data_IF_834206518655
#
_entry.id   IF_834206518655
#
_cell.length_a   1.000
_cell.length_b   1.000
_cell.length_c   1.000
_cell.angle_alpha   90.00
_cell.angle_beta   90.00
_cell.angle_gamma   90.00
#
_symmetry.space_group_name_H-M   'P 1'
#
loop_
_entity.id
_entity.type
_entity.pdbx_description
1 polymer ?
#
# COMPACT_ATOMS: atom_id res chain seq x y z
N UNK A 1 5.66 -12.86 35.44
CA UNK A 1 5.28 -12.88 33.83
C UNK A 1 5.72 -11.57 33.23
N UNK A 2 6.50 -11.65 32.21
CA UNK A 2 7.18 -10.40 31.25
C UNK A 2 5.86 -10.22 30.38
N UNK A 3 5.00 -9.04 31.11
CA UNK A 3 3.97 -8.14 30.15
C UNK A 3 4.53 -8.54 28.63
N UNK A 4 4.00 -8.81 27.95
CA UNK A 4 4.31 -9.12 26.47
C UNK A 4 3.89 -7.79 26.03
N UNK A 5 4.63 -6.60 25.72
CA UNK A 5 4.32 -5.02 25.57
C UNK A 5 2.91 -5.71 24.23
N UNK A 6 2.15 -5.38 24.27
CA UNK A 6 0.92 -5.53 23.46
C UNK A 6 1.19 -4.49 21.92
N UNK A 7 1.41 -5.12 20.91
CA UNK A 7 1.94 -4.09 19.93
C UNK A 7 0.96 -2.97 19.23
N UNK A 8 1.14 -2.26 19.48
CA UNK A 8 0.25 -0.69 19.54
C UNK A 8 0.22 -0.67 17.53
N UNK A 9 -1.37 -0.55 17.00
CA UNK A 9 -1.90 -0.20 15.91
C UNK A 9 -2.43 0.97 16.24
N UNK A 10 -1.21 2.12 14.83
CA UNK A 10 -1.92 3.74 14.85
C UNK A 10 -2.04 3.43 13.57
N UNK A 11 -3.37 4.40 13.49
CA UNK A 11 -3.88 4.81 12.02
C UNK A 11 -3.67 6.10 11.90
N UNK A 12 -3.97 7.09 10.58
CA UNK A 12 -4.17 7.91 10.43
C UNK A 12 -5.09 7.96 9.21
N UNK A 13 -6.12 8.88 9.88
CA UNK A 13 -7.42 9.06 8.81
C UNK A 13 -7.45 10.54 7.78
N UNK A 14 -7.47 10.32 6.53
CA UNK A 14 -7.24 11.40 5.70
C UNK A 14 -9.08 11.10 4.91
N UNK A 15 -9.18 12.68 4.20
CA UNK A 15 -10.50 12.94 3.66
C UNK A 15 -11.05 14.29 3.83
N UNK A 16 -12.00 14.78 2.86
CA UNK A 16 -12.41 16.27 2.65
C UNK A 16 -13.22 16.09 4.06
N UNK A 17 -13.59 17.68 4.22
CA UNK A 17 -14.39 17.74 5.53
C UNK A 17 -15.66 17.24 5.30
N UNK A 18 -16.63 17.11 6.28
CA UNK A 18 -17.56 16.17 6.03
C UNK A 18 -17.97 14.68 5.90
N UNK A 19 -16.76 13.93 5.67
CA UNK A 19 -16.45 12.40 4.83
C UNK A 19 -16.82 11.93 6.21
N UNK A 20 -16.77 12.64 7.26
CA UNK A 20 -16.87 11.89 8.89
C UNK A 20 -15.72 10.79 9.63
N UNK A 21 -14.96 11.76 9.20
CA UNK A 21 -13.60 11.17 9.87
C UNK A 21 -13.59 10.84 11.36
N UNK A 22 -13.74 11.95 11.93
CA UNK A 22 -13.29 12.26 13.41
C UNK A 22 -15.07 11.05 14.28
N UNK A 23 -16.03 11.52 13.45
CA UNK A 23 -17.21 10.50 13.83
C UNK A 23 -16.44 9.05 13.75
N UNK A 24 -16.01 8.66 12.59
CA UNK A 24 -15.69 7.33 12.41
C UNK A 24 -13.74 6.71 13.40
N UNK A 25 -13.15 7.55 13.57
CA UNK A 25 -12.09 7.61 14.75
C UNK A 25 -12.75 7.15 15.99
N UNK A 26 -14.12 8.24 16.18
CA UNK A 26 -14.41 7.86 17.69
C UNK A 26 -15.34 5.94 17.59
N UNK A 27 -15.97 5.59 16.63
CA UNK A 27 -16.45 4.43 15.65
C UNK A 27 -15.68 3.60 16.57
N UNK A 28 -14.04 3.81 15.59
CA UNK A 28 -13.25 2.70 15.80
C UNK A 28 -12.05 2.96 17.04
N UNK A 29 -12.28 3.75 18.04
CA UNK A 29 -11.48 3.78 20.02
C UNK A 29 -12.70 3.30 20.38
N UNK A 30 -13.96 3.27 20.06
CA UNK A 30 -15.26 2.97 21.19
C UNK A 30 -15.76 4.09 22.05
N UNK A 31 -15.34 5.09 21.65
CA UNK A 31 -15.57 6.33 22.01
C UNK A 31 -17.06 7.19 21.89
N UNK A 32 -17.96 6.87 23.29
CA UNK A 32 -18.86 7.85 22.73
C UNK A 32 -19.39 9.29 23.03
N UNK A 33 -18.51 9.88 23.81
CA UNK A 33 -18.59 11.02 24.79
C UNK A 33 -17.34 11.63 25.25
N UNK A 34 -15.93 11.15 24.79
CA UNK A 34 -14.98 11.40 25.25
C UNK A 34 -14.25 11.39 24.08
N UNK A 35 -14.09 11.37 22.93
CA UNK A 35 -13.52 11.69 21.87
C UNK A 35 -13.23 12.68 20.93
N UNK A 36 -13.37 12.68 19.39
CA UNK A 36 -12.82 13.61 18.64
C UNK A 36 -14.18 14.66 18.44
N UNK A 37 -14.18 15.95 18.21
CA UNK A 37 -15.19 16.31 18.39
C UNK A 37 -15.83 16.37 17.40
N UNK A 38 -16.96 16.04 17.24
CA UNK A 38 -17.71 16.06 15.71
C UNK A 38 -19.51 17.15 15.50
N UNK A 39 -18.97 17.65 14.22
CA UNK A 39 -20.25 18.50 14.20
C UNK A 39 -20.42 18.66 12.25
N UNK A 40 -21.62 18.77 12.77
CA UNK A 40 -22.59 18.26 11.29
C UNK A 40 -22.76 20.01 10.60
N UNK A 41 -21.96 21.02 11.09
CA UNK A 41 -21.86 22.59 10.18
C UNK A 41 -20.98 22.51 9.28
N UNK A 42 -21.77 23.19 8.25
CA UNK A 42 -20.73 23.28 7.05
C UNK A 42 -19.24 23.71 7.07
N UNK A 43 -18.84 24.23 8.24
CA UNK A 43 -17.20 24.49 8.74
C UNK A 43 -16.73 23.58 9.77
N UNK A 44 -15.77 23.15 8.92
CA UNK A 44 -14.55 22.25 9.83
C UNK A 44 -14.94 22.52 11.28
N UNK A 45 -14.93 21.59 12.32
CA UNK A 45 -14.65 21.87 13.47
C UNK A 45 -13.48 21.43 13.97
N UNK A 46 -13.03 20.51 13.55
CA UNK A 46 -11.32 20.03 13.42
C UNK A 46 -10.20 20.72 12.70
N UNK A 47 -9.68 21.85 13.40
CA UNK A 47 -8.50 22.15 12.52
C UNK A 47 -7.23 22.29 13.64
N UNK A 48 -7.00 21.13 13.86
CA UNK A 48 -5.98 20.30 14.96
C UNK A 48 -5.70 19.19 14.13
N UNK A 49 -4.12 18.15 13.85
CA UNK A 49 -4.17 17.06 14.05
C UNK A 49 -4.03 16.37 15.39
N UNK A 50 -5.01 15.54 15.88
CA UNK A 50 -4.75 15.18 16.97
C UNK A 50 -5.31 13.71 16.79
N UNK A 51 -4.33 12.77 18.31
CA UNK A 51 -4.26 11.09 18.75
C UNK A 51 -5.16 10.97 19.80
N UNK A 52 -5.33 9.93 19.57
CA UNK A 52 -6.34 9.32 20.64
C UNK A 52 -6.19 7.77 20.55
N UNK A 53 -6.20 7.19 21.88
CA UNK A 53 -5.96 5.88 22.08
C UNK A 53 -7.63 5.18 22.61
N UNK A 54 -7.93 4.03 22.17
CA UNK A 54 -8.87 3.66 22.00
C UNK A 54 -9.44 2.86 23.55
N UNK A 55 -10.67 2.55 24.05
CA UNK A 55 -11.03 2.14 25.23
C UNK A 55 -11.38 0.70 25.27
N UNK A 56 -11.37 -0.13 26.12
CA UNK A 56 -11.45 -1.61 26.14
C UNK A 56 -10.81 -2.71 25.53
N UNK A 57 -11.73 -3.37 24.65
CA UNK A 57 -10.42 -4.66 23.60
C UNK A 57 -9.73 -3.80 22.71
N UNK A 58 -9.96 -2.47 22.05
CA UNK A 58 -9.62 -1.30 21.29
C UNK A 58 -8.50 -0.27 22.04
N UNK A 59 -7.66 -0.77 23.52
CA UNK A 59 -6.98 0.25 24.10
C UNK A 59 -5.32 0.27 23.48
N UNK A 60 -5.13 -1.12 22.32
CA UNK A 60 -4.40 -1.29 21.69
C UNK A 60 -4.21 -0.08 20.46
N UNK A 61 -5.33 0.34 19.88
CA UNK A 61 -5.15 1.23 18.78
C UNK A 61 -5.32 2.37 19.19
N UNK A 62 -4.53 3.29 18.31
CA UNK A 62 -3.85 4.57 18.26
C UNK A 62 -4.77 5.30 16.85
N UNK A 63 -5.86 6.28 16.66
CA UNK A 63 -6.22 6.92 15.88
C UNK A 63 -5.47 8.38 15.83
N UNK A 64 -5.06 8.64 15.02
CA UNK A 64 -4.65 10.05 14.50
C UNK A 64 -5.63 10.86 12.81
N UNK A 65 -6.58 11.66 14.17
CA UNK A 65 -7.54 12.51 13.19
C UNK A 65 -6.67 13.79 12.54
N UNK A 66 -7.46 13.76 11.34
CA UNK A 66 -6.95 15.00 10.56
C UNK A 66 -8.09 16.17 10.02
N UNK A 67 -7.05 17.98 10.12
CA UNK A 67 -8.27 18.60 9.33
C UNK A 67 -8.62 17.93 7.96
N UNK A 68 -9.85 18.40 7.57
CA UNK A 68 -10.22 17.86 6.45
C UNK A 68 -9.36 18.96 5.38
N UNK A 69 -9.40 18.27 4.41
CA UNK A 69 -8.76 19.01 2.86
C UNK A 69 -10.11 19.96 2.55
N UNK A 70 -9.58 20.79 2.14
CA UNK A 70 -10.28 22.00 1.36
C UNK A 70 -11.02 22.72 2.57
N UNK A 71 -10.64 22.51 3.36
CA UNK A 71 -11.91 23.69 4.61
C UNK A 71 -11.31 25.18 3.83
N UNK A 72 -12.47 26.05 4.18
CA UNK A 72 -12.86 27.14 3.53
C UNK A 72 -11.67 28.35 2.97
N UNK A 73 -10.24 28.08 3.79
CA UNK A 73 -9.24 29.01 3.20
C UNK A 73 -7.99 29.01 1.83
N UNK A 74 -8.83 27.64 1.32
CA UNK A 74 -7.82 27.50 0.19
C UNK A 74 -6.65 26.67 -0.11
N UNK A 75 -5.60 26.51 -0.82
CA UNK A 75 -4.31 25.86 -1.13
C UNK A 75 -3.31 26.11 -0.10
N UNK A 76 -3.14 26.99 0.63
CA UNK A 76 -2.34 27.39 1.65
C UNK A 76 -2.44 26.62 2.74
N UNK A 77 -3.51 27.17 3.45
CA UNK A 77 -4.14 26.37 4.50
C UNK A 77 -4.24 24.81 4.11
N UNK A 78 -4.45 24.06 3.56
CA UNK A 78 -4.58 22.76 3.38
C UNK A 78 -3.23 22.26 3.27
N UNK A 79 -1.93 23.21 2.85
CA UNK A 79 -0.73 22.89 3.20
C UNK A 79 -0.15 23.13 4.50
N UNK A 80 -0.52 23.60 4.76
CA UNK A 80 -0.15 24.01 6.48
C UNK A 80 -1.30 23.06 7.12
N UNK A 81 -1.93 22.55 7.04
CA UNK A 81 -2.86 21.26 7.60
C UNK A 81 -1.73 20.28 7.70
N UNK A 82 -1.27 19.89 5.93
CA UNK A 82 -0.61 18.73 5.87
C UNK A 82 0.53 18.33 6.54
N UNK A 83 1.32 19.74 6.46
CA UNK A 83 2.75 20.09 7.24
C UNK A 83 2.40 19.77 8.84
N UNK A 84 1.10 20.26 9.38
CA UNK A 84 1.09 20.22 10.71
C UNK A 84 0.78 18.02 10.99
N UNK A 85 0.48 17.72 10.03
CA UNK A 85 -0.07 16.01 10.34
C UNK A 85 0.75 15.52 9.88
N UNK A 86 2.11 15.77 8.48
CA UNK A 86 3.43 15.36 8.65
C UNK A 86 4.38 15.42 10.51
N UNK A 87 3.72 16.44 11.02
CA UNK A 87 5.14 16.82 12.22
C UNK A 87 4.03 15.75 13.36
N UNK A 88 2.79 15.88 12.91
CA UNK A 88 2.34 14.74 14.79
C UNK A 88 2.97 13.55 14.00
N UNK A 89 2.39 13.05 12.53
CA UNK A 89 2.96 11.65 12.61
C UNK A 89 5.03 11.67 12.48
N UNK A 90 5.16 12.50 12.21
CA UNK A 90 7.02 12.15 12.92
C UNK A 90 7.32 12.08 14.28
N UNK A 91 6.40 12.67 15.22
CA UNK A 91 6.59 11.96 16.57
C UNK A 91 6.17 11.12 17.24
N UNK A 92 5.25 10.03 16.22
CA UNK A 92 4.91 8.60 16.52
C UNK A 92 6.11 7.89 16.34
N UNK A 93 5.80 6.65 17.06
CA UNK A 93 7.24 5.77 16.94
C UNK A 93 6.24 4.49 15.89
N UNK A 94 6.40 5.11 14.91
CA UNK A 94 5.63 4.05 13.59
C UNK A 94 4.43 4.57 13.41
N UNK A 95 4.31 3.95 12.04
CA UNK A 95 2.27 4.19 11.59
C UNK A 95 2.25 2.59 10.80
N UNK A 96 1.29 1.94 11.06
CA UNK A 96 0.40 0.68 10.56
C UNK A 96 -0.84 1.13 9.22
N UNK A 97 -1.33 1.94 9.48
CA UNK A 97 -2.28 2.50 7.94
C UNK A 97 -2.71 3.91 8.21
N UNK A 98 -2.50 4.01 6.53
CA UNK A 98 -3.33 5.16 6.10
C UNK A 98 -5.06 4.97 5.57
N UNK A 99 -5.90 5.48 6.42
CA UNK A 99 -7.22 5.11 6.30
C UNK A 99 -7.84 6.23 5.35
N UNK A 100 -8.25 6.17 3.93
CA UNK A 100 -8.81 7.37 3.42
C UNK A 100 -10.59 7.22 3.58
N UNK A 101 -11.05 8.32 4.39
CA UNK A 101 -12.29 8.27 4.62
C UNK A 101 -13.41 8.87 3.63
N UNK A 102 -14.00 8.22 2.97
CA UNK A 102 -14.65 9.07 1.58
C UNK A 102 -16.44 8.81 2.35
N UNK A 103 -17.40 9.73 1.69
CA UNK A 103 -18.96 9.41 1.73
C UNK A 103 -19.39 8.50 0.91
N UNK A 104 -19.90 7.57 1.12
CA UNK A 104 -20.40 6.35 0.54
C UNK A 104 -21.43 6.72 -0.59
N UNK A 105 -21.94 7.77 -0.67
CA UNK A 105 -23.20 8.16 -1.81
C UNK A 105 -22.31 8.94 -2.42
N UNK A 106 -20.79 9.18 -2.26
CA UNK A 106 -20.30 9.54 -3.49
C UNK A 106 -19.40 9.27 -4.34
N UNK A 107 -20.19 8.75 -5.32
CA UNK A 107 -20.16 7.52 -6.58
C UNK A 107 -18.69 7.97 -7.60
N UNK A 108 -18.08 9.00 -7.53
CA UNK A 108 -16.56 9.39 -8.63
C UNK A 108 -15.93 9.56 -7.49
N UNK A 109 -14.35 9.04 -7.94
CA UNK A 109 -13.11 9.68 -8.24
C UNK A 109 -13.20 10.95 -8.09
N UNK A 110 -13.69 11.99 -7.67
CA UNK A 110 -13.24 13.02 -7.73
C UNK A 110 -12.07 14.00 -8.05
N UNK A 111 -12.06 14.95 -8.84
CA UNK A 111 -10.34 16.17 -9.22
C UNK A 111 -9.90 16.10 -7.65
N UNK A 112 -10.80 16.31 -6.53
CA UNK A 112 -10.19 16.44 -5.16
C UNK A 112 -9.70 15.42 -4.58
N UNK A 113 -10.36 14.19 -4.72
CA UNK A 113 -10.14 12.76 -4.15
C UNK A 113 -8.69 12.11 -5.37
N UNK A 114 -8.78 12.68 -6.50
CA UNK A 114 -7.35 12.47 -6.79
C UNK A 114 -6.14 13.39 -6.39
N UNK A 115 -6.23 14.45 -6.47
CA UNK A 115 -5.18 15.58 -5.77
C UNK A 115 -5.00 15.12 -4.48
N UNK A 116 -5.88 14.93 -3.41
CA UNK A 116 -5.66 14.36 -1.94
C UNK A 116 -4.57 13.11 -2.38
N UNK A 117 -4.71 12.26 -3.05
CA UNK A 117 -4.18 10.96 -3.11
C UNK A 117 -2.78 11.22 -3.86
N UNK A 118 -2.82 11.68 -4.67
CA UNK A 118 -1.41 12.52 -5.02
C UNK A 118 -0.35 12.92 -4.61
N UNK A 119 -1.27 13.74 -3.79
CA UNK A 119 -0.54 14.59 -2.56
C UNK A 119 -0.46 13.44 -1.18
N UNK A 120 -0.72 12.26 -0.71
CA UNK A 120 -0.82 11.74 -0.21
C UNK A 120 1.16 10.78 -0.46
N UNK A 121 1.04 9.89 -1.56
CA UNK A 121 1.81 9.53 -2.21
C UNK A 121 3.25 10.17 -2.19
N UNK A 122 3.22 11.42 -2.70
CA UNK A 122 4.59 12.79 -2.21
C UNK A 122 4.48 12.84 -0.30
N UNK A 123 4.05 12.91 0.86
CA UNK A 123 4.14 13.05 1.32
C UNK A 123 4.64 11.15 2.29
N UNK A 124 3.95 10.18 1.66
CA UNK A 124 4.90 9.08 2.46
C UNK A 124 5.65 8.37 1.08
N UNK A 125 6.74 9.08 0.17
CA UNK A 125 7.50 8.11 -0.50
C UNK A 125 8.09 7.19 -0.05
N UNK A 126 7.02 6.07 -0.07
CA UNK A 126 7.36 4.93 0.11
C UNK A 126 7.24 3.51 -0.58
N UNK A 127 8.05 2.61 -1.11
CA UNK A 127 7.42 1.73 -1.89
C UNK A 127 6.64 1.04 -1.52
N UNK A 128 5.95 0.59 -0.61
CA UNK A 128 5.01 -0.36 -0.09
C UNK A 128 4.12 0.68 0.56
N UNK A 129 3.82 1.88 -0.21
CA UNK A 129 2.76 3.02 -0.01
C UNK A 129 0.79 2.17 -0.04
N UNK A 130 0.71 1.55 -1.08
CA UNK A 130 -0.58 1.25 -1.26
C UNK A 130 -0.85 -0.15 -0.53
N UNK A 131 0.48 -0.94 0.55
CA UNK A 131 -0.05 -1.74 1.37
C UNK A 131 -0.67 -1.18 2.38
N UNK A 132 -0.56 -0.07 2.85
CA UNK A 132 -0.46 0.35 3.97
C UNK A 132 -1.93 0.91 3.97
N UNK A 133 -2.71 1.31 2.78
CA UNK A 133 -3.67 2.08 2.32
C UNK A 133 -4.77 1.42 2.86
N UNK A 134 -5.94 1.99 3.35
CA UNK A 134 -7.80 1.22 2.91
C UNK A 134 -8.33 2.45 2.79
N UNK A 135 -9.42 2.01 2.20
CA UNK A 135 -10.72 2.78 1.45
C UNK A 135 -11.68 2.60 3.04
N UNK A 136 -12.40 4.00 3.79
CA UNK A 136 -13.56 3.51 4.54
C UNK A 136 -14.98 4.13 3.88
N UNK A 137 -15.62 3.76 3.49
CA UNK A 137 -16.79 4.28 2.90
C UNK A 137 -17.71 4.55 4.01
N UNK A 138 -18.12 6.04 4.67
CA UNK A 138 -18.82 6.42 5.75
C UNK A 138 -20.19 6.42 5.52
N UNK A 139 -21.08 6.59 6.26
CA UNK A 139 -22.56 7.31 6.04
C UNK A 139 -23.53 6.05 5.10
N UNK A 140 -22.55 4.87 5.64
CA UNK A 140 -23.34 3.57 5.53
C UNK A 140 -24.66 3.08 6.14
N UNK A 141 -25.61 4.03 6.65
CA UNK A 141 -26.31 4.06 7.55
C UNK A 141 -27.21 2.54 7.68
N UNK A 142 -27.15 2.24 9.23
CA UNK A 142 -27.17 0.76 9.70
C UNK A 142 -29.06 0.75 9.16
N UNK A 143 -29.94 1.74 9.13
CA UNK A 143 -31.02 1.43 8.68
C UNK A 143 -31.03 1.42 6.84
N UNK A 144 -30.14 1.42 5.93
CA UNK A 144 -30.21 1.80 4.70
C UNK A 144 -30.28 -0.21 4.61
N UNK A 145 -31.04 -0.64 3.27
CA UNK A 145 -31.56 -1.94 3.10
C UNK A 145 -29.93 -2.65 2.78
N UNK A 146 -29.91 -3.85 3.16
CA UNK A 146 -28.60 -4.28 2.63
C UNK A 146 -28.53 -4.55 1.18
N UNK A 147 -29.25 -4.84 0.20
CA UNK A 147 -29.34 -4.84 -1.04
C UNK A 147 -28.99 -3.59 -1.67
N UNK A 148 -29.25 -2.42 -1.33
CA UNK A 148 -28.69 -1.08 -1.43
C UNK A 148 -26.97 -1.15 -1.38
N UNK A 149 -26.97 -1.05 -0.16
CA UNK A 149 -25.35 -1.27 0.71
C UNK A 149 -24.31 -2.11 -0.83
N UNK A 150 -25.05 -3.79 -0.87
CA UNK A 150 -24.42 -4.30 -1.95
C UNK A 150 -24.00 -3.75 -3.17
N UNK A 151 -25.62 -3.26 -3.79
CA UNK A 151 -25.02 -2.37 -5.02
C UNK A 151 -24.17 -1.35 -4.90
N UNK A 152 -24.29 -0.54 -4.24
CA UNK A 152 -23.12 0.50 -3.90
C UNK A 152 -22.01 0.01 -3.22
N UNK A 153 -21.68 -1.01 -3.23
CA UNK A 153 -20.33 -1.89 -2.84
C UNK A 153 -19.92 -2.31 -4.18
N UNK A 154 -20.40 -2.82 -5.12
CA UNK A 154 -20.38 -3.71 -6.40
C UNK A 154 -20.08 -2.27 -7.05
N UNK A 155 -21.20 -1.27 -6.91
CA UNK A 155 -20.74 -0.19 -7.84
C UNK A 155 -19.26 0.83 -7.51
N UNK A 156 -18.73 0.69 -6.58
CA UNK A 156 -17.44 0.87 -5.60
C UNK A 156 -16.27 -0.06 -6.21
N UNK A 157 -16.23 -0.95 -6.46
CA UNK A 157 -15.33 -1.69 -6.93
C UNK A 157 -15.39 -1.82 -8.53
N UNK A 158 -16.45 -2.20 -9.05
CA UNK A 158 -16.49 -2.05 -10.84
C UNK A 158 -15.86 -0.33 -11.29
N UNK A 159 -16.29 0.43 -10.59
CA UNK A 159 -16.33 1.82 -10.61
C UNK A 159 -14.97 2.77 -10.37
N UNK A 160 -15.00 2.51 -8.89
CA UNK A 160 -14.45 3.72 -8.19
C UNK A 160 -12.97 2.85 -8.25
N UNK A 161 -12.70 2.02 -8.13
CA UNK A 161 -11.05 0.92 -7.22
C UNK A 161 -10.47 1.38 -8.64
N UNK A 162 -11.03 0.82 -9.98
CA UNK A 162 -10.39 1.05 -11.32
C UNK A 162 -9.80 2.29 -11.45
N UNK A 163 -10.44 3.17 -11.00
CA UNK A 163 -9.39 4.49 -11.16
C UNK A 163 -8.57 4.69 -10.02
N UNK A 164 -8.66 4.43 -8.98
CA UNK A 164 -7.79 4.30 -7.88
C UNK A 164 -6.48 3.52 -8.06
N UNK A 165 -6.48 2.37 -8.67
CA UNK A 165 -5.64 1.25 -9.42
C UNK A 165 -4.90 2.43 -10.52
N UNK A 166 -5.81 2.66 -11.57
CA UNK A 166 -5.10 3.35 -12.53
C UNK A 166 -4.05 4.87 -11.73
N UNK A 167 -4.68 5.32 -10.69
CA UNK A 167 -4.26 6.88 -10.41
C UNK A 167 -2.57 6.22 -9.84
N UNK A 168 -2.96 5.09 -8.87
CA UNK A 168 -1.99 4.35 -8.67
C UNK A 168 -0.40 4.30 -9.70
N UNK A 169 -0.97 3.43 -10.72
CA UNK A 169 0.31 3.15 -11.80
C UNK A 169 1.02 4.60 -12.12
N UNK A 170 0.15 6.36 -11.97
CA UNK A 170 0.52 6.90 -12.55
C UNK A 170 1.47 7.75 -11.69
N UNK A 171 1.05 7.30 -10.37
CA UNK A 171 2.06 8.55 -9.57
C UNK A 171 2.58 7.83 -8.72
N UNK A 172 2.91 6.15 -8.47
CA UNK A 172 3.70 4.94 -7.78
C UNK A 172 4.48 3.97 -8.72
N UNK A 173 3.68 3.89 -10.28
CA UNK A 173 4.10 2.57 -10.60
C UNK A 173 3.85 1.74 -10.59
N UNK A 174 2.78 1.32 -9.40
CA UNK A 174 1.92 0.51 -9.16
C UNK A 174 1.14 -0.17 -9.80
N UNK A 175 0.84 -1.30 -10.13
CA UNK A 175 0.41 -1.61 -11.62
C UNK A 175 -0.32 -2.79 -11.06
N UNK A 176 -0.34 -3.38 -9.92
CA UNK A 176 -1.32 -4.28 -9.29
C UNK A 176 -1.35 -3.80 -7.58
N UNK A 177 -2.65 -3.12 -7.33
CA UNK A 177 -2.81 -2.54 -5.96
C UNK A 177 -3.89 -3.34 -5.39
N UNK A 178 -4.10 -4.10 -4.04
CA UNK A 178 -5.16 -4.45 -3.30
C UNK A 178 -5.28 -3.10 -2.09
N UNK A 179 -6.33 -3.08 -2.18
CA UNK A 179 -7.26 -1.39 -1.41
C UNK A 179 -8.37 -2.31 -0.52
N UNK A 180 -8.06 -2.74 0.57
CA UNK A 180 -9.31 -3.20 1.01
C UNK A 180 -10.46 -1.39 1.46
N UNK A 181 -12.06 -2.04 1.00
CA UNK A 181 -12.50 -0.99 1.13
C UNK A 181 -13.86 -1.55 2.22
N UNK A 182 -14.39 -0.90 3.46
CA UNK A 182 -14.94 -0.64 4.65
C UNK A 182 -16.18 -0.15 4.36
N UNK A 183 -17.02 -0.98 4.78
CA UNK A 183 -18.03 0.39 4.64
C UNK A 183 -19.43 0.47 6.14
N UNK A 184 -19.31 2.07 6.70
CA UNK A 184 -19.23 2.20 7.69
C UNK A 184 -20.16 3.19 8.15
N UNK A 185 -21.35 2.77 9.27
CA UNK A 185 -22.20 3.66 10.30
C UNK A 185 -21.60 4.08 11.17
N UNK A 186 -21.01 5.24 11.08
CA UNK A 186 -19.84 5.76 12.03
C UNK A 186 -20.49 6.38 13.19
N UNK A 187 -21.99 6.35 13.00
CA UNK A 187 -22.59 7.57 14.00
C UNK A 187 -24.26 7.04 13.99
N UNK A 188 -24.53 5.51 14.39
CA UNK A 188 -25.99 5.17 14.64
C UNK A 188 -27.04 6.07 14.79
N UNK A 189 -27.75 6.29 14.54
CA UNK A 189 -29.25 7.34 14.95
C UNK A 189 -30.18 6.82 16.49
N UNK A 190 -29.20 5.24 16.33
CA UNK A 190 -30.18 5.04 17.63
C UNK A 190 -29.25 3.79 18.36
N UNK A 191 -28.98 3.86 19.47
CA UNK A 191 -28.21 2.83 20.50
C UNK A 191 -29.35 1.39 20.36
N UNK A 192 -30.40 1.43 20.05
CA UNK A 192 -31.41 0.38 19.89
C UNK A 192 -31.13 -0.29 18.26
N UNK A 193 -30.79 0.23 17.41
CA UNK A 193 -30.59 -0.10 15.97
C UNK A 193 -29.56 -0.87 15.57
N UNK A 194 -29.64 -1.92 15.42
CA UNK A 194 -28.12 -2.99 15.27
C UNK A 194 -27.33 -2.47 14.45
N UNK A 195 -25.83 -2.07 14.74
CA UNK A 195 -25.03 -1.80 13.98
C UNK A 195 -23.95 -2.55 14.03
N UNK A 196 -24.34 -4.02 14.46
CA UNK A 196 -23.16 -5.00 14.22
C UNK A 196 -22.47 -4.97 12.63
N UNK A 197 -23.40 -4.82 11.78
CA UNK A 197 -22.39 -4.78 10.44
C UNK A 197 -21.40 -3.87 10.17
N UNK A 198 -21.37 -2.77 11.02
CA UNK A 198 -19.91 -1.51 11.14
C UNK A 198 -19.29 -1.79 11.80
N UNK A 199 -19.53 -2.58 12.87
CA UNK A 199 -18.71 -2.93 13.91
C UNK A 199 -17.64 -4.32 13.25
N UNK A 200 -18.59 -5.20 12.58
CA UNK A 200 -17.81 -6.10 12.25
C UNK A 200 -16.58 -5.79 10.93
N UNK A 201 -17.18 -4.76 10.13
CA UNK A 201 -16.31 -4.21 9.31
C UNK A 201 -14.79 -3.57 9.46
N UNK A 202 -15.02 -2.69 10.93
CA UNK A 202 -14.21 -2.46 11.83
C UNK A 202 -13.41 -3.77 12.49
N UNK A 203 -13.68 -4.85 12.33
CA UNK A 203 -12.99 -5.38 12.70
C UNK A 203 -12.26 -6.20 12.31
N UNK A 204 -12.80 -6.54 11.26
CA UNK A 204 -11.86 -6.30 9.71
C UNK A 204 -10.84 -5.79 9.30
N UNK A 205 -11.16 -4.27 9.53
CA UNK A 205 -10.03 -2.88 9.36
C UNK A 205 -9.52 -3.07 10.71
N UNK A 206 -9.17 -3.07 11.42
CA UNK A 206 -7.92 -3.49 12.66
C UNK A 206 -7.47 -4.68 12.77
N UNK A 207 -7.71 -6.33 12.20
CA UNK A 207 -7.19 -7.50 12.00
C UNK A 207 -6.22 -7.12 10.23
N UNK A 208 -6.36 -6.27 9.49
CA UNK A 208 -5.80 -6.00 8.42
C UNK A 208 -4.67 -4.65 8.77
N UNK A 209 -4.72 -4.04 9.78
CA UNK A 209 -4.03 -2.76 9.96
C UNK A 209 -3.04 -3.42 11.31
N UNK A 210 -2.96 -4.40 12.26
CA UNK A 210 -2.06 -5.15 12.85
C UNK A 210 -1.57 -6.47 11.97
N UNK A 211 -1.30 -6.39 11.08
CA UNK A 211 -0.58 -7.78 10.34
C UNK A 211 0.01 -7.14 9.42
N UNK A 212 -0.17 -5.28 9.53
CA UNK A 212 0.97 -4.96 9.17
C UNK A 212 2.47 -4.42 9.44
N UNK A 213 3.64 -4.21 8.86
CA UNK A 213 4.43 -3.87 8.70
C UNK A 213 4.35 -2.52 9.38
N UNK A 214 5.45 -1.57 9.91
CA UNK A 214 5.21 -0.57 10.62
C UNK A 214 5.72 0.43 9.17
N UNK A 215 5.30 1.30 9.17
CA UNK A 215 5.95 2.23 8.21
C UNK A 215 6.75 3.47 8.84
N UNK A 216 8.35 3.24 8.45
CA UNK A 216 8.87 4.44 8.97
C UNK A 216 8.67 6.02 8.95
N UNK A 217 7.92 6.44 9.97
CA UNK A 217 8.05 7.67 10.07
C UNK A 217 8.95 8.70 9.49
N UNK A 218 9.84 7.88 9.75
CA UNK A 218 11.35 9.04 9.44
C UNK A 218 11.10 9.64 7.39
N UNK A 219 10.81 8.66 6.86
CA UNK A 219 10.62 8.90 5.43
C UNK A 219 9.41 9.67 4.95
N UNK A 220 8.42 10.06 6.07
CA UNK A 220 7.86 10.87 5.77
C UNK A 220 8.20 12.49 5.52
N UNK A 221 7.45 13.15 4.56
CA UNK A 221 8.29 14.55 3.52
C UNK A 221 7.10 14.97 4.04
N UNK A 222 7.48 16.61 4.30
CA UNK A 222 6.38 18.16 4.59
C UNK A 222 5.96 18.08 3.11
N UNK A 223 4.57 18.33 3.10
CA UNK A 223 4.06 19.71 1.55
C UNK A 223 4.82 20.78 1.55
N UNK A 224 5.55 19.99 0.10
CA UNK A 224 6.31 21.74 -0.59
C UNK A 224 8.16 21.78 -0.54
N UNK A 225 8.24 20.87 -0.01
CA UNK A 225 9.64 20.03 0.33
C UNK A 225 9.94 19.41 -1.06
N UNK A 226 11.14 19.77 -1.56
CA UNK A 226 11.40 18.90 -2.71
C UNK A 226 11.15 17.32 -2.93
N UNK A 227 10.35 17.40 -3.52
CA UNK A 227 9.81 15.78 -3.36
C UNK A 227 10.30 14.66 -4.50
N UNK A 228 11.18 13.69 -3.56
CA UNK A 228 11.46 12.65 -4.48
C UNK A 228 10.71 11.63 -5.02
N UNK A 229 11.00 11.47 -6.00
CA UNK A 229 10.14 10.07 -7.00
C UNK A 229 10.76 9.22 -6.43
N UNK A 230 10.15 8.33 -5.64
CA UNK A 230 10.69 6.70 -5.26
C UNK A 230 9.94 5.66 -6.21
N UNK A 231 10.70 5.25 -7.15
CA UNK A 231 10.34 3.68 -8.10
C UNK A 231 10.41 3.02 -7.39
N UNK A 232 9.73 1.77 -7.78
CA UNK A 232 9.75 0.44 -7.63
C UNK A 232 10.74 -0.55 -8.75
N UNK A 233 11.37 -0.92 -8.11
CA UNK A 233 12.52 -1.90 -9.28
C UNK A 233 12.58 -3.37 -8.63
N UNK A 234 11.57 -4.08 -9.46
CA UNK A 234 11.71 -5.69 -9.53
C UNK A 234 12.43 -6.48 -10.25
N UNK A 235 13.61 -7.14 -9.67
CA UNK A 235 14.06 -8.30 -10.47
C UNK A 235 13.66 -9.69 -9.84
N UNK A 236 14.05 -10.77 -10.78
CA UNK A 236 14.36 -12.21 -10.08
C UNK A 236 15.75 -12.41 -10.35
N UNK A 237 16.46 -13.24 -9.79
CA UNK A 237 17.34 -13.99 -9.62
C UNK A 237 17.81 -15.31 -9.35
N UNK A 238 18.54 -15.81 -10.18
CA UNK A 238 18.19 -17.52 -10.91
C UNK A 238 19.72 -18.14 -9.59
N UNK A 239 19.52 -18.39 -9.04
CA UNK A 239 20.51 -18.87 -8.43
C UNK A 239 20.97 -20.66 -8.54
N UNK A 240 21.33 -21.21 -9.38
CA UNK A 240 21.67 -22.88 -9.10
C UNK A 240 22.25 -23.23 -7.85
N UNK A 241 21.71 -24.54 -7.02
CA UNK A 241 21.85 -25.19 -5.91
C UNK A 241 23.16 -26.48 -5.90
N UNK A 242 22.37 -26.84 -7.14
CA UNK A 242 22.79 -28.22 -7.32
C UNK A 242 22.50 -28.69 -8.73
N UNK A 243 22.81 -29.72 -9.76
CA UNK A 243 22.82 -29.64 -10.83
C UNK A 243 23.72 -31.36 -10.74
N UNK A 244 22.59 -32.43 -11.75
CA UNK A 244 23.12 -33.47 -11.53
C UNK A 244 23.11 -33.65 -12.92
N UNK A 245 23.02 -34.98 -13.94
CA UNK A 245 23.30 -35.49 -15.31
C UNK A 245 21.77 -34.96 -15.93
N UNK A 246 20.95 -35.29 -15.49
CA UNK A 246 19.72 -34.95 -15.63
C UNK A 246 18.82 -33.90 -15.10
N UNK A 247 19.30 -33.04 -14.47
CA UNK A 247 18.22 -32.22 -13.87
C UNK A 247 19.29 -31.09 -13.26
N UNK A 248 18.68 -29.80 -12.94
CA UNK A 248 19.26 -28.69 -12.31
C UNK A 248 18.31 -27.80 -11.12
N UNK A 249 18.88 -28.39 -9.62
CA UNK A 249 18.14 -27.42 -9.04
C UNK A 249 18.52 -25.95 -9.20
N UNK A 250 17.67 -25.12 -8.86
CA UNK A 250 17.61 -23.44 -8.51
C UNK A 250 16.89 -23.41 -8.00
N UNK A 251 17.06 -21.93 -6.81
CA UNK A 251 16.75 -20.97 -6.46
C UNK A 251 15.95 -19.86 -6.92
N UNK A 252 15.05 -19.31 -7.09
CA UNK A 252 14.38 -17.88 -7.62
C UNK A 252 14.16 -17.31 -6.34
N UNK A 253 15.03 -15.85 -6.49
CA UNK A 253 14.62 -14.65 -5.25
C UNK A 253 14.32 -13.66 -6.12
N UNK A 254 12.96 -13.45 -5.99
CA UNK A 254 11.89 -12.24 -6.29
C UNK A 254 12.44 -10.95 -5.26
N UNK A 255 13.26 -10.17 -6.01
CA UNK A 255 13.91 -9.28 -5.16
C UNK A 255 13.18 -7.95 -5.58
N UNK A 256 12.97 -6.34 -4.51
CA UNK A 256 12.77 -5.11 -4.44
C UNK A 256 13.68 -4.60 -4.32
N UNK A 257 13.38 -3.43 -4.67
CA UNK A 257 14.29 -2.09 -4.53
C UNK A 257 13.89 -0.87 -4.52
N UNK A 258 14.11 -0.08 -3.61
CA UNK A 258 13.69 1.42 -3.89
C UNK A 258 14.97 2.41 -4.83
N UNK A 259 14.34 2.81 -5.68
CA UNK A 259 14.91 4.07 -6.82
C UNK A 259 14.85 5.17 -5.97
N UNK A 260 15.41 5.79 -5.75
CA UNK A 260 15.13 7.70 -5.26
C UNK A 260 15.73 8.12 -6.23
N UNK A 261 14.68 9.44 -7.18
CA UNK A 261 14.92 10.53 -7.76
C UNK A 261 14.90 11.45 -6.96
N UNK A 262 15.99 12.47 -6.97
CA UNK A 262 15.97 13.58 -6.31
C UNK A 262 15.38 14.92 -7.12
N UNK A 263 15.60 16.09 -6.71
CA UNK A 263 15.40 16.83 -8.05
C UNK A 263 16.28 17.27 -8.76
N UNK A 264 17.28 17.34 -7.95
CA UNK A 264 18.53 17.82 -8.38
C UNK A 264 19.30 16.70 -9.91
N UNK A 265 18.42 15.71 -10.00
CA UNK A 265 18.25 14.63 -11.12
C UNK A 265 19.30 13.32 -10.10
N UNK A 266 19.76 13.36 -8.86
CA UNK A 266 20.67 12.81 -8.35
C UNK A 266 19.74 11.09 -7.85
N UNK A 267 20.26 10.06 -8.40
CA UNK A 267 19.55 9.15 -8.20
C UNK A 267 20.24 8.17 -7.00
N UNK A 268 19.45 8.06 -5.54
CA UNK A 268 19.72 6.62 -4.93
C UNK A 268 19.10 5.52 -4.97
N UNK A 269 20.02 4.41 -4.81
CA UNK A 269 19.37 2.74 -4.63
C UNK A 269 19.27 2.50 -3.06
N UNK A 270 18.47 2.18 -3.07
CA UNK A 270 18.49 1.01 -1.59
C UNK A 270 19.01 0.00 -1.99
N UNK A 271 19.74 -1.10 -1.17
CA UNK A 271 20.12 -2.59 -1.00
C UNK A 271 18.40 -3.41 -1.67
N UNK A 272 19.31 -4.51 -2.17
CA UNK A 272 18.03 -5.04 -2.53
C UNK A 272 17.90 -6.13 -1.97
N UNK A 273 15.90 -6.43 -1.47
CA UNK A 273 15.40 -7.04 -0.88
C UNK A 273 15.05 -7.65 -0.96
N UNK A 274 15.07 -9.54 -0.67
CA UNK A 274 14.46 -10.71 -0.72
C UNK A 274 12.58 -10.59 -0.65
N UNK A 275 12.27 -10.57 -0.97
CA UNK A 275 10.43 -10.70 -1.00
C UNK A 275 9.97 -11.87 -0.96
N UNK A 276 10.59 -13.03 -1.25
CA UNK A 276 9.71 -14.49 -1.85
C UNK A 276 11.31 -14.95 -2.25
N UNK A 277 11.36 -16.52 -1.78
CA UNK A 277 12.48 -17.35 -2.29
C UNK A 277 10.93 -18.24 -2.85
N UNK A 278 11.42 -19.08 -4.44
CA UNK A 278 10.79 -20.49 -4.91
C UNK A 278 12.10 -21.19 -5.54
N UNK A 279 11.63 -22.77 -5.10
CA UNK A 279 12.47 -23.75 -5.57
C UNK A 279 11.97 -24.47 -6.54
N UNK A 280 13.10 -24.85 -7.62
CA UNK A 280 12.49 -25.45 -9.15
C UNK A 280 13.42 -26.44 -9.17
N UNK A 281 12.83 -27.78 -9.72
CA UNK A 281 13.80 -28.83 -10.47
C UNK A 281 13.20 -29.31 -12.02
N UNK A 282 14.61 -28.91 -12.65
CA UNK A 282 14.07 -28.74 -14.01
C UNK A 282 14.81 -29.93 -14.60
N UNK A 283 14.42 -30.86 -15.70
CA UNK A 283 15.53 -31.39 -16.85
C UNK A 283 16.44 -30.69 -17.80
N UNK A 284 17.76 -30.56 -17.77
CA UNK A 284 18.81 -30.49 -18.28
C UNK A 284 17.50 -30.44 -20.13
N UNK A 285 17.62 -29.57 -20.51
CA UNK A 285 17.05 -29.20 -22.15
C UNK A 285 17.94 -30.09 -22.94
N UNK A 286 17.47 -30.39 -24.21
CA UNK A 286 18.41 -31.79 -24.67
C UNK A 286 19.53 -31.30 -25.85
N UNK A 287 19.64 -30.02 -26.04
CA UNK A 287 20.40 -29.15 -26.95
C UNK A 287 21.60 -28.86 -25.66
N UNK A 288 21.48 -28.88 -24.54
CA UNK A 288 22.84 -27.93 -23.56
C UNK A 288 23.00 -29.48 -23.29
N UNK A 289 22.72 -30.92 -22.95
CA UNK A 289 22.91 -32.32 -22.50
C UNK A 289 24.26 -32.56 -22.92
N UNK A 290 24.65 -32.37 -23.73
CA UNK A 290 26.62 -32.54 -24.87
C UNK A 290 27.22 -31.28 -24.46
N UNK A 291 26.91 -30.15 -23.75
CA UNK A 291 27.91 -29.50 -23.81
C UNK A 291 29.15 -29.62 -22.62
N UNK A 292 30.26 -29.18 -22.35
CA UNK A 292 30.39 -29.13 -21.39
C UNK A 292 30.00 -28.79 -19.86
N UNK A 293 29.28 -29.57 -19.08
CA UNK A 293 28.41 -28.63 -18.12
C UNK A 293 28.59 -27.52 -17.61
N UNK A 294 29.87 -27.79 -16.92
CA UNK A 294 30.29 -26.46 -15.80
C UNK A 294 30.16 -25.28 -16.84
N UNK A 295 30.82 -25.12 -18.46
CA UNK A 295 30.77 -23.93 -18.84
C UNK A 295 29.08 -23.58 -19.08
N UNK A 296 28.14 -24.51 -19.56
CA UNK A 296 26.81 -24.88 -19.81
C UNK A 296 25.92 -23.71 -18.20
N UNK A 297 26.44 -24.44 -16.74
CA UNK A 297 26.24 -23.53 -15.14
C UNK A 297 26.61 -22.58 -15.52
N UNK A 298 28.25 -22.09 -15.78
CA UNK A 298 28.34 -20.52 -15.68
C UNK A 298 27.90 -19.67 -16.78
N UNK A 299 27.57 -20.34 -18.02
CA UNK A 299 26.58 -19.50 -18.27
C UNK A 299 25.55 -19.63 -18.25
N UNK A 300 24.66 -20.22 -17.08
CA UNK A 300 23.49 -19.86 -17.01
C UNK A 300 23.53 -19.27 -15.15
N UNK A 301 24.47 -19.10 -15.13
CA UNK A 301 24.59 -18.75 -13.66
C UNK A 301 24.96 -16.91 -13.94
N UNK A 302 25.51 -16.61 -14.96
CA UNK A 302 25.48 -15.32 -15.46
C UNK A 302 24.47 -15.13 -16.24
N UNK A 303 23.52 -14.96 -16.99
CA UNK A 303 22.37 -14.65 -17.63
C UNK A 303 21.60 -14.32 -16.91
N UNK A 304 20.49 -13.07 -16.96
CA UNK A 304 19.22 -12.27 -16.37
C UNK A 304 18.24 -12.86 -16.37
N UNK A 305 17.48 -13.31 -15.39
CA UNK A 305 16.47 -14.09 -14.79
C UNK A 305 15.57 -14.62 -16.14
N UNK A 306 15.13 -13.95 -16.87
CA UNK A 306 14.15 -14.07 -18.33
C UNK A 306 14.63 -14.96 -19.14
N UNK A 307 15.75 -14.57 -19.76
CA UNK A 307 16.78 -15.28 -20.54
C UNK A 307 17.28 -16.52 -19.64
N UNK A 308 17.17 -17.02 -18.49
CA UNK A 308 17.40 -18.01 -17.87
C UNK A 308 16.34 -18.74 -18.13
N UNK A 309 14.84 -18.36 -17.86
CA UNK A 309 13.99 -19.58 -17.98
C UNK A 309 13.40 -19.91 -19.22
N UNK A 310 14.00 -18.88 -20.20
CA UNK A 310 13.85 -19.09 -21.56
C UNK A 310 14.91 -19.76 -21.86
N UNK A 311 16.06 -20.46 -21.61
CA UNK A 311 17.28 -21.41 -21.97
C UNK A 311 16.68 -22.72 -21.26
N UNK A 312 16.31 -22.73 -19.92
CA UNK A 312 15.86 -23.72 -19.41
C UNK A 312 13.86 -24.43 -19.99
N UNK A 313 13.38 -23.05 -20.47
CA UNK A 313 12.57 -24.08 -21.17
C UNK A 313 12.56 -24.25 -22.57
N UNK A 314 13.92 -24.81 -23.30
CA UNK A 314 14.39 -25.31 -24.68
C UNK A 314 14.43 -24.59 -25.41
N UNK A 315 14.59 -22.71 -25.19
CA UNK A 315 15.01 -22.06 -26.21
C UNK A 315 16.10 -22.04 -26.24
N UNK A 316 17.05 -22.10 -27.57
CA UNK A 316 18.13 -21.72 -28.00
C UNK A 316 18.61 -20.37 -27.84
N UNK A 317 19.74 -19.96 -27.19
CA UNK A 317 20.98 -18.71 -27.00
C UNK A 317 20.58 -18.14 -28.30
N UNK A 318 21.25 -18.64 -29.43
CA UNK A 318 20.96 -18.23 -30.66
C UNK A 318 19.95 -17.42 -31.31
N UNK A 319 18.84 -18.25 -30.74
CA UNK A 319 17.43 -17.64 -31.66
C UNK A 319 16.91 -16.82 -30.30
N UNK A 320 17.19 -16.51 -29.37
CA UNK A 320 16.81 -15.23 -28.27
C UNK A 320 18.00 -14.01 -27.98
N UNK A 321 18.80 -14.24 -28.78
CA UNK A 321 19.94 -12.84 -28.64
C UNK A 321 20.07 -12.62 -29.99
N UNK A 322 19.34 -13.10 -31.55
CA UNK A 322 19.68 -12.45 -32.57
C UNK A 322 20.38 -12.74 -33.27
N UNK A 323 21.57 -13.59 -32.43
CA UNK A 323 22.97 -13.51 -33.41
C UNK A 323 22.79 -14.85 -34.90
N UNK A 324 22.73 -14.50 -35.60
CA UNK A 324 23.19 -14.90 -37.12
C UNK A 324 24.40 -16.26 -36.50
N UNK A 325 24.30 -17.77 -36.95
CA UNK A 325 25.05 -18.48 -37.19
C UNK A 325 26.16 -18.09 -37.86
N UNK A 326 27.45 -17.20 -37.40
CA UNK A 326 28.99 -17.12 -38.06
C UNK A 326 29.63 -16.04 -37.45
N UNK A 327 30.83 -17.17 -36.65
CA UNK A 327 32.20 -16.56 -36.35
C UNK A 327 32.04 -16.71 -34.95
N UNK A 328 33.01 -17.15 -34.20
CA UNK A 328 33.66 -17.49 -32.65
C UNK A 328 33.19 -17.65 -31.62
N UNK A 329 33.12 -19.25 -31.61
CA UNK A 329 33.53 -19.72 -30.65
C UNK A 329 34.97 -21.23 -31.00
N UNK A 330 35.58 -20.58 -31.64
CA UNK A 330 37.35 -21.20 -30.98
C UNK A 330 37.70 -20.51 -31.05
N UNK A 331 38.41 -20.16 -29.41
CA UNK A 331 39.44 -20.12 -28.73
C UNK A 331 39.07 -20.17 -27.63
#
# INVERSE_FOLDING_TARGET
MSIEETKKTKLIMIGNTGDGKSSLGNFILKKKSNGFEVSDEAKSVTQKTEGSYGEGDRSDVFVIDTPGLQDSGGLDKDRQHMNEMVDYVKKQEGLQGIVIVLNCTNDRLSANIKAMIKLLCTIFPISDFWEHVCIVWTKCFNYTPLKKIEKQIQTKNVKFLPEVIKLAEETTGDKIVKIPMYFVDSRPDDDEIDNTRSEDEIVMLLTWARSLPSINVGKVIKNGSESERVIIEEKNEHQIIESDDVNIKYKINYMRREKRIKNDGTVEYSEWEVIKTKYKNKPIPKQYSKKPKKSFLDFLGNVGGALFELIMNGFGVNRILGANEDQSLEE
#
